data_IF_461603927740
#
_entry.id   IF_461603927740
#
_cell.length_a   1.000
_cell.length_b   1.000
_cell.length_c   1.000
_cell.angle_alpha   90.00
_cell.angle_beta   90.00
_cell.angle_gamma   90.00
#
_symmetry.space_group_name_H-M   'P 1'
#
loop_
_entity.id
_entity.type
_entity.pdbx_description
1 polymer ?
#
# COMPACT_ATOMS: atom_id res chain seq x y z
N UNK A 1 11.12 19.50 -0.86
CA UNK A 1 12.10 19.59 -2.17
C UNK A 1 11.46 18.50 -3.01
N UNK A 2 11.34 18.47 -4.00
CA UNK A 2 10.74 17.62 -5.14
C UNK A 2 11.13 16.45 -5.68
N UNK A 3 11.32 15.27 -5.35
CA UNK A 3 12.01 13.91 -5.72
C UNK A 3 12.48 14.34 -7.51
N UNK A 4 11.74 14.53 -8.33
CA UNK A 4 11.39 14.48 -9.52
C UNK A 4 12.62 15.74 -10.11
N UNK A 5 12.34 17.22 -9.30
CA UNK A 5 13.62 17.88 -9.66
C UNK A 5 14.63 17.51 -9.31
N UNK A 6 15.23 16.75 -7.94
CA UNK A 6 16.67 16.26 -7.76
C UNK A 6 17.01 15.22 -8.49
N UNK A 7 15.91 14.46 -9.26
CA UNK A 7 16.79 13.23 -10.24
C UNK A 7 17.00 14.30 -11.97
N UNK A 8 16.40 15.14 -12.20
CA UNK A 8 16.59 16.28 -13.48
C UNK A 8 17.90 16.43 -13.06
N UNK A 9 18.27 17.08 -12.11
CA UNK A 9 19.65 17.39 -11.63
C UNK A 9 20.53 16.64 -11.72
N UNK A 10 20.38 15.42 -11.31
CA UNK A 10 21.68 14.32 -11.13
C UNK A 10 21.71 14.02 -12.38
N UNK A 11 20.91 13.94 -13.34
CA UNK A 11 20.54 13.77 -15.05
C UNK A 11 21.98 14.81 -15.46
N UNK A 12 21.18 15.91 -15.52
CA UNK A 12 22.04 17.50 -15.94
C UNK A 12 23.66 16.78 -15.44
N UNK A 13 24.03 16.99 -14.48
CA UNK A 13 25.52 17.07 -13.79
C UNK A 13 25.99 15.13 -14.60
N UNK A 14 25.21 14.38 -14.72
CA UNK A 14 25.91 13.13 -15.34
C UNK A 14 26.24 13.22 -17.50
N UNK A 15 24.95 14.58 -17.57
CA UNK A 15 25.52 14.87 -19.09
C UNK A 15 26.99 15.71 -18.64
N UNK A 16 26.83 16.95 -18.20
CA UNK A 16 27.99 17.48 -18.11
C UNK A 16 29.24 17.00 -18.03
N UNK A 17 29.51 15.77 -16.46
CA UNK A 17 30.35 14.90 -16.73
C UNK A 17 30.61 14.08 -17.83
N UNK A 18 29.76 13.40 -19.06
CA UNK A 18 29.96 12.66 -19.91
C UNK A 18 30.50 13.74 -20.68
N UNK A 19 30.29 15.00 -20.73
CA UNK A 19 30.85 15.76 -21.93
C UNK A 19 32.60 16.10 -22.08
N UNK A 20 32.68 16.73 -20.37
CA UNK A 20 34.00 16.71 -19.80
C UNK A 20 35.07 15.40 -19.72
N UNK A 21 34.48 14.83 -19.74
CA UNK A 21 35.38 13.37 -19.51
C UNK A 21 36.15 13.13 -20.35
N UNK A 22 35.80 13.06 -21.91
CA UNK A 22 36.81 12.77 -22.79
C UNK A 22 37.95 14.08 -23.00
N UNK A 23 37.82 15.19 -22.75
CA UNK A 23 38.84 15.95 -22.47
C UNK A 23 39.80 16.00 -21.65
N UNK A 24 39.50 15.48 -20.66
CA UNK A 24 40.60 15.19 -19.33
C UNK A 24 41.24 13.55 -19.74
N UNK A 25 40.58 12.85 -20.23
CA UNK A 25 41.17 11.61 -20.71
C UNK A 25 42.14 11.56 -21.35
N UNK A 26 42.21 12.53 -22.81
CA UNK A 26 42.65 12.80 -23.68
C UNK A 26 43.85 12.98 -23.55
N UNK A 27 44.30 14.31 -22.10
CA UNK A 27 45.34 14.74 -21.54
C UNK A 27 45.98 13.83 -20.71
N UNK A 28 45.23 12.80 -20.14
CA UNK A 28 45.45 11.24 -19.73
C UNK A 28 46.71 9.92 -20.18
N UNK A 29 46.33 10.36 -21.64
CA UNK A 29 46.45 9.33 -22.79
C UNK A 29 48.00 9.85 -23.20
N UNK A 30 48.63 10.74 -23.45
CA UNK A 30 49.85 11.42 -23.75
C UNK A 30 51.20 10.49 -22.98
N UNK A 31 50.89 9.54 -21.96
CA UNK A 31 51.84 8.93 -21.12
C UNK A 31 51.44 7.45 -21.44
N UNK A 32 52.54 6.80 -21.85
CA UNK A 32 52.18 5.24 -22.52
C UNK A 32 51.55 4.01 -21.28
N UNK A 33 51.80 4.66 -20.28
CA UNK A 33 51.54 3.76 -18.89
C UNK A 33 50.06 4.49 -18.78
N UNK A 34 49.71 5.28 -19.04
CA UNK A 34 48.63 5.55 -18.16
C UNK A 34 47.00 5.46 -19.57
N UNK A 35 47.67 4.66 -20.75
CA UNK A 35 46.78 4.56 -22.05
C UNK A 35 45.18 3.47 -20.90
N UNK A 36 45.60 2.44 -20.36
CA UNK A 36 45.03 1.50 -20.05
C UNK A 36 44.16 1.98 -18.74
N UNK A 37 45.13 2.41 -17.87
CA UNK A 37 44.17 2.77 -16.33
C UNK A 37 43.26 4.22 -17.01
N UNK A 38 43.40 4.97 -18.29
CA UNK A 38 42.75 5.68 -18.60
C UNK A 38 41.03 5.24 -19.31
N UNK A 39 41.58 4.24 -20.09
CA UNK A 39 40.38 3.63 -20.26
C UNK A 39 39.33 2.48 -19.84
N UNK A 40 40.47 2.10 -18.57
CA UNK A 40 39.17 1.63 -17.51
C UNK A 40 38.87 2.64 -16.70
N UNK A 41 39.12 3.09 -16.19
CA UNK A 41 38.31 4.85 -15.50
C UNK A 41 37.18 5.16 -16.58
N UNK A 42 37.50 5.10 -17.72
CA UNK A 42 36.08 5.62 -18.44
C UNK A 42 35.06 4.65 -18.29
N UNK A 43 35.97 3.27 -18.78
CA UNK A 43 34.63 2.62 -18.98
C UNK A 43 33.91 1.73 -17.66
N UNK A 44 34.31 2.15 -16.41
CA UNK A 44 34.28 1.85 -15.14
C UNK A 44 32.88 3.43 -15.01
N UNK A 45 33.84 4.12 -14.65
CA UNK A 45 32.58 5.83 -14.89
C UNK A 45 31.20 5.58 -15.93
N UNK A 46 31.45 4.88 -16.91
CA UNK A 46 29.93 5.43 -18.12
C UNK A 46 29.20 3.97 -16.98
N UNK A 47 29.94 3.26 -16.63
CA UNK A 47 29.34 1.59 -16.17
C UNK A 47 28.56 2.13 -14.95
N UNK A 48 29.05 3.06 -14.16
CA UNK A 48 28.67 3.70 -13.09
C UNK A 48 27.64 4.50 -13.33
N UNK A 49 27.31 5.89 -13.81
CA UNK A 49 26.54 6.74 -14.77
C UNK A 49 25.20 5.91 -14.85
N UNK A 50 25.54 4.56 -16.56
CA UNK A 50 24.40 3.91 -16.58
C UNK A 50 23.42 3.23 -15.01
N UNK A 51 24.43 2.55 -14.28
CA UNK A 51 24.01 2.03 -13.30
C UNK A 51 22.79 3.48 -12.20
N UNK A 52 23.73 4.40 -12.10
CA UNK A 52 22.43 5.55 -11.91
C UNK A 52 21.59 6.27 -12.64
N UNK A 53 21.73 6.58 -13.64
CA UNK A 53 20.34 6.56 -14.76
C UNK A 53 19.55 4.81 -14.41
N UNK A 54 19.91 4.11 -14.61
CA UNK A 54 18.83 2.70 -13.96
C UNK A 54 18.18 2.71 -12.60
N UNK A 55 18.92 3.70 -11.77
CA UNK A 55 18.37 3.51 -10.41
C UNK A 55 17.22 4.71 -10.20
N UNK A 56 17.18 5.97 -10.88
CA UNK A 56 16.89 7.24 -11.01
C UNK A 56 15.59 6.65 -11.68
N UNK A 57 15.53 5.78 -13.02
CA UNK A 57 14.60 5.38 -13.48
C UNK A 57 13.27 4.31 -12.57
N UNK A 58 14.20 3.63 -12.19
CA UNK A 58 13.20 3.10 -10.85
C UNK A 58 12.72 3.75 -9.97
N UNK A 59 13.24 4.76 -9.31
CA UNK A 59 12.70 5.58 -8.46
C UNK A 59 11.38 6.44 -9.02
N UNK A 60 12.38 7.00 -10.38
CA UNK A 60 10.69 7.66 -11.33
C UNK A 60 9.55 7.08 -11.45
N UNK A 61 10.00 5.93 -11.65
CA UNK A 61 8.68 5.17 -11.97
C UNK A 61 7.62 4.16 -11.30
N UNK A 62 7.97 4.45 -9.86
CA UNK A 62 7.35 3.75 -8.68
C UNK A 62 6.93 5.28 -8.25
N UNK A 63 5.30 5.19 -8.14
CA UNK A 63 4.25 5.66 -7.89
C UNK A 63 3.72 5.08 -7.36
N UNK A 64 4.45 4.89 -6.09
CA UNK A 64 4.49 4.05 -4.93
C UNK A 64 2.89 2.99 -4.83
N UNK A 65 3.39 2.22 -5.60
CA UNK A 65 2.02 1.17 -5.68
C UNK A 65 2.75 0.10 -4.95
N UNK A 66 1.42 -0.49 -4.02
CA UNK A 66 1.71 -1.67 -3.01
C UNK A 66 1.04 -2.84 -4.26
N UNK A 67 1.91 -3.49 -5.03
CA UNK A 67 1.80 -4.65 -6.33
C UNK A 67 1.80 -6.02 -4.99
N UNK A 68 0.40 -6.04 -4.89
CA UNK A 68 -0.30 -7.98 -4.07
C UNK A 68 -0.01 -8.76 -5.74
N UNK A 69 0.70 -9.75 -5.68
CA UNK A 69 1.01 -10.73 -5.80
C UNK A 69 0.78 -12.12 -5.24
N UNK A 70 0.70 -13.29 -5.96
CA UNK A 70 0.26 -14.39 -5.30
C UNK A 70 1.33 -15.31 -4.56
N UNK A 71 2.56 -15.01 -4.68
CA UNK A 71 4.08 -15.22 -4.22
C UNK A 71 4.55 -14.04 -3.38
N UNK A 72 4.56 -12.72 -3.89
CA UNK A 72 5.10 -11.71 -3.60
C UNK A 72 4.13 -10.05 -3.34
N UNK A 73 4.14 -9.81 -2.18
CA UNK A 73 3.80 -8.07 -1.91
C UNK A 73 5.45 -7.43 -2.37
N UNK A 74 4.85 -6.15 -2.79
CA UNK A 74 6.18 -5.68 -3.70
C UNK A 74 5.39 -4.38 -3.36
N UNK A 75 6.56 -3.65 -2.00
CA UNK A 75 6.60 -2.02 -2.14
C UNK A 75 7.15 -1.25 -3.15
N UNK A 76 7.06 -0.52 -3.83
CA UNK A 76 7.75 -0.47 -4.96
C UNK A 76 9.04 -1.16 -5.53
N UNK A 77 8.91 -2.30 -5.69
CA UNK A 77 9.66 -3.00 -6.16
C UNK A 77 11.42 -3.73 -5.35
N UNK A 78 10.67 -3.93 -3.84
CA UNK A 78 10.76 -4.72 -2.86
C UNK A 78 10.07 -5.78 -2.33
N UNK A 79 10.07 -6.77 -2.30
CA UNK A 79 9.51 -8.06 -2.13
C UNK A 79 9.40 -8.30 -0.85
N UNK A 80 8.54 -8.14 -0.48
CA UNK A 80 7.45 -8.73 0.98
C UNK A 80 8.06 -10.16 0.95
N UNK A 81 7.79 -10.87 0.35
CA UNK A 81 7.86 -12.12 -0.15
C UNK A 81 8.09 -13.72 0.77
N UNK A 82 9.40 -12.44 1.31
CA UNK A 82 10.47 -13.70 1.65
C UNK A 82 9.90 -13.33 3.53
N UNK A 83 8.97 -12.15 3.80
CA UNK A 83 7.80 -12.68 5.50
C UNK A 83 6.62 -13.27 4.88
N UNK A 84 6.35 -13.84 3.59
CA UNK A 84 5.17 -14.62 3.43
C UNK A 84 5.18 -16.37 3.97
N UNK A 85 6.38 -16.86 4.28
CA UNK A 85 6.67 -17.95 4.66
C UNK A 85 5.31 -18.73 5.58
N UNK A 86 5.01 -17.72 6.29
CA UNK A 86 3.65 -18.15 7.24
C UNK A 86 2.27 -17.78 6.64
N UNK A 87 1.94 -18.69 6.21
CA UNK A 87 0.47 -19.00 5.06
C UNK A 87 -0.55 -18.03 6.04
N UNK A 88 -0.34 -18.07 7.30
CA UNK A 88 -1.67 -17.68 7.73
C UNK A 88 -1.88 -15.39 8.02
N UNK A 89 -0.61 -15.25 7.61
CA UNK A 89 -0.14 -13.79 7.37
C UNK A 89 -0.67 -13.63 6.31
N UNK A 90 -0.67 -14.11 5.45
CA UNK A 90 -0.74 -13.79 3.80
C UNK A 90 -2.34 -12.78 3.62
N UNK A 91 -3.00 -13.83 4.14
CA UNK A 91 -4.67 -12.83 3.92
C UNK A 91 -4.40 -11.69 4.85
N UNK A 92 -4.11 -11.30 5.77
CA UNK A 92 -3.97 -10.24 6.69
C UNK A 92 -3.12 -9.05 5.93
N UNK A 93 -2.18 -9.08 5.05
CA UNK A 93 -1.02 -8.46 5.19
C UNK A 93 -2.15 -7.44 3.85
N UNK A 94 -3.09 -7.90 3.08
CA UNK A 94 -3.87 -6.98 2.49
C UNK A 94 -4.74 -5.99 3.16
N UNK A 95 -5.28 -6.38 4.27
CA UNK A 95 -6.38 -5.94 5.17
C UNK A 95 -5.50 -4.88 5.89
N UNK A 96 -4.06 -5.29 6.54
CA UNK A 96 -3.34 -4.23 7.54
C UNK A 96 -2.91 -3.11 6.40
N UNK A 97 -2.33 -3.49 5.32
CA UNK A 97 -1.63 -2.69 4.43
C UNK A 97 -3.00 -1.53 3.80
N UNK A 98 -4.04 -1.75 3.45
CA UNK A 98 -4.91 -1.01 2.96
C UNK A 98 -5.64 0.39 4.10
N UNK A 99 -5.01 0.20 5.18
CA UNK A 99 -4.91 1.56 6.00
C UNK A 99 -3.99 2.13 5.22
N UNK A 100 -4.95 3.92 5.59
CA UNK A 100 -4.37 5.07 4.64
C UNK A 100 -3.24 5.49 5.52
N UNK A 101 -3.06 5.08 6.60
CA UNK A 101 -2.01 5.47 7.68
C UNK A 101 -0.32 4.74 7.37
N UNK A 102 -0.92 3.78 7.12
CA UNK A 102 0.23 2.72 6.89
C UNK A 102 1.44 3.49 5.47
N UNK A 103 0.13 3.55 4.57
CA UNK A 103 0.66 4.15 3.34
C UNK A 103 1.35 5.70 3.44
N UNK A 104 0.50 6.48 3.77
CA UNK A 104 1.02 7.28 4.28
C UNK A 104 2.42 7.65 4.83
N UNK A 105 2.46 6.86 5.80
CA UNK A 105 3.39 6.57 6.50
C UNK A 105 5.00 6.12 5.92
N UNK A 106 4.54 5.03 5.44
CA UNK A 106 5.60 4.24 4.39
C UNK A 106 5.97 5.33 3.42
N UNK A 107 4.94 5.77 2.60
CA UNK A 107 5.52 7.10 1.23
C UNK A 107 6.12 7.81 2.06
N UNK A 108 5.99 8.24 3.05
CA UNK A 108 6.85 9.43 3.81
C UNK A 108 8.13 9.32 3.92
N UNK A 109 8.29 8.30 4.43
CA UNK A 109 9.84 7.57 5.26
C UNK A 109 10.32 7.05 4.00
N UNK A 110 9.72 6.16 2.88
CA UNK A 110 10.37 6.26 1.59
C UNK A 110 11.09 7.14 1.20
N UNK A 111 10.38 8.45 1.07
CA UNK A 111 10.59 9.58 0.21
C UNK A 111 11.93 9.79 0.76
N UNK A 112 11.62 10.02 2.07
CA UNK A 112 13.00 10.40 2.95
C UNK A 112 14.11 10.45 2.39
N UNK A 113 14.44 8.51 2.43
CA UNK A 113 15.33 7.83 1.91
C UNK A 113 15.70 7.97 0.56
N UNK A 114 14.63 8.05 -0.29
CA UNK A 114 14.90 8.04 -1.44
C UNK A 114 15.78 9.52 -1.86
N UNK A 115 15.02 10.24 -1.12
CA UNK A 115 15.72 12.11 -1.44
C UNK A 115 17.01 12.49 -0.53
N UNK A 116 17.22 11.72 0.45
CA UNK A 116 18.70 11.49 1.06
C UNK A 116 19.97 10.92 0.03
N UNK A 117 19.15 9.87 -0.49
CA UNK A 117 20.24 8.82 -1.22
C UNK A 117 20.44 10.15 -2.62
N UNK A 118 19.48 10.36 -3.13
CA UNK A 118 19.26 11.40 -4.52
C UNK A 118 20.81 12.80 -3.96
N UNK A 119 20.34 13.22 -2.91
CA UNK A 119 21.20 14.24 -2.27
C UNK A 119 22.73 13.76 -2.11
N UNK A 120 22.89 12.44 -1.65
CA UNK A 120 24.32 11.94 -1.90
C UNK A 120 24.75 11.49 -3.28
N UNK A 121 24.22 11.24 -3.58
CA UNK A 121 24.71 10.73 -5.03
C UNK A 121 24.92 12.29 -5.99
N UNK A 122 24.12 13.29 -5.77
CA UNK A 122 24.00 15.00 -6.08
C UNK A 122 25.42 15.46 -5.72
N UNK A 123 25.88 14.85 -4.41
CA UNK A 123 27.47 15.48 -3.79
C UNK A 123 28.75 14.81 -4.65
N UNK A 124 28.49 13.79 -4.46
CA UNK A 124 29.61 12.91 -5.56
C UNK A 124 29.67 13.45 -6.63
N UNK A 125 28.88 13.49 -7.57
CA UNK A 125 28.72 14.31 -8.69
C UNK A 125 29.04 15.46 -8.71
N UNK A 126 28.90 16.55 -7.91
CA UNK A 126 29.43 17.83 -7.41
C UNK A 126 30.77 18.03 -7.76
N UNK A 127 31.52 16.77 -6.66
CA UNK A 127 33.01 16.65 -6.32
C UNK A 127 33.24 16.10 -8.20
N UNK A 128 33.18 15.12 -8.59
CA UNK A 128 33.46 14.52 -10.00
C UNK A 128 33.51 15.79 -10.72
N UNK A 129 32.35 16.63 -11.05
CA UNK A 129 32.50 17.90 -11.87
C UNK A 129 33.65 18.92 -11.41
N UNK A 130 33.64 18.74 -10.19
CA UNK A 130 34.76 20.23 -9.77
C UNK A 130 36.21 19.45 -10.37
N UNK A 131 36.54 18.19 -9.69
CA UNK A 131 37.77 17.88 -10.68
C UNK A 131 37.82 17.75 -11.85
N UNK A 132 36.72 17.91 -12.58
CA UNK A 132 37.26 17.48 -13.97
C UNK A 132 37.47 18.77 -14.80
N UNK A 133 36.46 19.82 -13.89
CA UNK A 133 36.52 21.00 -14.56
C UNK A 133 37.66 22.06 -14.01
N UNK A 134 38.27 21.76 -13.06
CA UNK A 134 40.05 21.96 -12.81
C UNK A 134 41.34 20.84 -13.60
N UNK A 135 40.40 20.23 -14.19
CA UNK A 135 41.90 19.01 -15.26
C UNK A 135 42.36 18.60 -14.11
N UNK A 136 42.38 18.13 -12.64
CA UNK A 136 42.71 17.15 -12.02
C UNK A 136 43.29 16.07 -11.81
N UNK A 137 43.35 16.08 -13.03
CA UNK A 137 43.96 14.43 -13.13
C UNK A 137 44.80 13.35 -11.76
N UNK A 138 45.09 13.85 -10.91
CA UNK A 138 45.72 13.11 -10.01
C UNK A 138 44.77 12.60 -8.52
N UNK A 139 43.52 14.01 -8.85
CA UNK A 139 42.83 13.92 -7.50
C UNK A 139 41.53 12.44 -8.64
N UNK A 140 41.38 12.99 -10.04
CA UNK A 140 40.55 12.16 -10.44
C UNK A 140 41.21 10.82 -10.42
N UNK A 141 42.61 10.16 -10.63
CA UNK A 141 43.06 9.08 -10.28
C UNK A 141 42.56 8.13 -9.31
N UNK A 142 42.78 9.17 -8.36
CA UNK A 142 42.59 8.75 -6.80
C UNK A 142 40.82 8.66 -6.12
N UNK A 143 40.22 9.58 -6.84
CA UNK A 143 38.77 9.59 -6.59
C UNK A 143 37.77 8.97 -7.15
N UNK A 144 38.01 8.51 -8.86
CA UNK A 144 37.61 7.53 -9.30
C UNK A 144 36.76 6.27 -8.81
N UNK A 145 37.57 5.38 -8.19
CA UNK A 145 36.99 4.40 -7.32
C UNK A 145 36.38 4.48 -6.36
N UNK A 146 36.75 5.64 -5.71
CA UNK A 146 35.93 5.80 -4.19
C UNK A 146 34.46 6.24 -5.01
N UNK A 147 34.33 6.98 -5.71
CA UNK A 147 33.04 7.64 -6.56
C UNK A 147 32.13 6.24 -7.02
N UNK A 148 33.09 5.44 -7.19
CA UNK A 148 32.10 4.04 -7.51
C UNK A 148 31.35 3.32 -6.57
N UNK A 149 32.37 3.10 -5.46
CA UNK A 149 32.08 2.39 -4.49
C UNK A 149 31.09 3.58 -3.58
N UNK A 150 31.03 4.83 -3.33
CA UNK A 150 30.44 5.54 -2.32
C UNK A 150 28.77 5.25 -3.27
N UNK A 151 29.06 5.73 -4.62
CA UNK A 151 27.35 5.48 -5.34
C UNK A 151 26.73 4.01 -5.10
N UNK A 152 27.74 2.81 -5.17
CA UNK A 152 26.90 1.66 -4.84
C UNK A 152 26.44 1.45 -3.18
N UNK A 153 27.66 1.84 -2.60
CA UNK A 153 27.08 2.29 -0.69
C UNK A 153 25.84 2.57 -0.64
N UNK A 154 25.89 4.22 -1.27
CA UNK A 154 24.27 4.68 -0.60
C UNK A 154 22.76 3.80 -1.72
N UNK A 155 22.88 3.44 -2.80
CA UNK A 155 22.01 2.74 -3.32
C UNK A 155 21.74 1.28 -2.73
N UNK A 156 22.92 0.88 -1.94
CA UNK A 156 22.62 -0.67 -1.13
C UNK A 156 22.12 0.23 0.23
N UNK A 157 22.34 1.03 0.76
CA UNK A 157 22.09 1.49 2.02
C UNK A 157 20.85 2.04 2.12
N UNK A 158 20.00 2.70 0.92
CA UNK A 158 18.51 2.71 0.47
C UNK A 158 17.95 1.41 0.66
N UNK A 159 18.65 0.25 -0.36
CA UNK A 159 17.81 -0.33 -0.59
C UNK A 159 18.16 -1.42 0.50
N UNK A 160 18.57 -1.38 1.65
CA UNK A 160 18.40 -1.96 2.83
C UNK A 160 17.47 -1.20 4.33
N UNK A 161 17.68 0.14 4.13
CA UNK A 161 16.59 0.70 4.62
C UNK A 161 15.11 0.65 4.32
N UNK A 162 14.60 0.46 2.62
CA UNK A 162 13.33 0.36 2.45
C UNK A 162 13.33 -1.53 2.93
N UNK A 163 13.96 -2.22 2.41
CA UNK A 163 13.51 -3.51 2.77
C UNK A 163 13.28 -3.72 4.76
N UNK A 164 14.21 -3.42 5.39
CA UNK A 164 13.71 -2.74 7.01
C UNK A 164 12.26 -1.98 7.62
N UNK A 165 12.20 -1.05 6.42
CA UNK A 165 11.32 -0.59 6.61
C UNK A 165 9.69 -1.96 6.42
N UNK A 166 9.89 -2.68 5.22
CA UNK A 166 8.69 -3.62 5.23
C UNK A 166 8.95 -4.63 5.96
N UNK A 167 10.00 -5.62 6.53
CA UNK A 167 10.71 -6.12 7.61
C UNK A 167 10.53 -5.94 8.98
N UNK A 168 10.63 -4.97 9.19
CA UNK A 168 10.37 -4.46 10.55
C UNK A 168 9.14 -4.22 10.98
N UNK A 169 8.76 -2.78 10.47
CA UNK A 169 7.67 -2.39 10.43
C UNK A 169 6.66 -2.78 10.23
N UNK A 170 6.53 -3.29 8.64
CA UNK A 170 4.84 -3.97 7.96
C UNK A 170 4.54 -4.69 8.83
N UNK A 171 5.63 -5.77 9.19
CA UNK A 171 5.28 -7.16 9.84
C UNK A 171 5.09 -6.77 11.60
N UNK A 172 5.82 -5.77 11.93
CA UNK A 172 5.13 -5.61 13.13
C UNK A 172 3.67 -5.02 13.25
N UNK A 173 3.12 -4.25 12.50
CA UNK A 173 2.13 -3.58 12.45
C UNK A 173 1.24 -4.63 11.63
N UNK A 174 1.52 -5.35 11.26
CA UNK A 174 0.50 -6.79 10.63
C UNK A 174 0.35 -7.72 11.94
N UNK A 175 1.47 -7.74 12.41
CA UNK A 175 1.24 -8.50 13.58
C UNK A 175 0.15 -7.95 14.96
N UNK A 176 0.49 -6.68 15.07
CA UNK A 176 -0.12 -5.81 16.39
C UNK A 176 -1.92 -5.84 15.62
N UNK A 177 -2.11 -5.09 14.62
CA UNK A 177 -3.09 -5.59 14.35
C UNK A 177 -4.15 -6.85 14.44
N UNK A 178 -3.33 -7.87 13.72
CA UNK A 178 -3.78 -9.16 14.13
C UNK A 178 -4.09 -9.30 15.40
N UNK A 179 -3.04 -8.99 16.19
CA UNK A 179 -3.46 -9.30 17.82
C UNK A 179 -4.22 -8.53 18.58
N UNK A 180 -4.84 -7.37 17.90
CA UNK A 180 -5.72 -6.27 18.40
C UNK A 180 -7.37 -6.73 17.62
N UNK A 181 -7.33 -7.84 16.96
CA UNK A 181 -8.69 -8.42 16.34
C UNK A 181 -9.70 -9.09 17.27
N UNK A 182 -10.73 -8.44 18.06
CA UNK A 182 -11.72 -8.61 18.72
C UNK A 182 -11.84 -10.86 18.07
N UNK A 183 -12.41 -10.09 17.17
CA UNK A 183 -13.21 -11.51 16.08
C UNK A 183 -12.23 -12.13 14.74
N UNK A 184 -10.66 -12.16 15.61
CA UNK A 184 -9.10 -12.68 15.12
C UNK A 184 -9.85 -14.11 14.05
N UNK A 185 -10.16 -15.24 14.75
CA UNK A 185 -10.78 -16.45 14.25
C UNK A 185 -11.14 -16.44 12.95
N UNK A 186 -12.62 -15.55 13.16
CA UNK A 186 -13.21 -14.90 12.19
C UNK A 186 -13.28 -14.52 11.18
N UNK A 187 -12.32 -13.76 11.19
CA UNK A 187 -11.73 -12.53 10.43
C UNK A 187 -11.10 -13.13 9.80
N UNK A 188 -9.93 -14.27 9.83
CA UNK A 188 -8.85 -14.74 8.73
C UNK A 188 -9.84 -15.79 8.45
N UNK A 189 -11.03 -16.81 8.69
CA UNK A 189 -11.99 -17.68 7.84
C UNK A 189 -12.28 -16.57 6.36
N UNK A 190 -12.70 -15.50 6.63
CA UNK A 190 -13.54 -14.32 5.89
C UNK A 190 -11.98 -14.17 4.86
N UNK A 191 -11.09 -13.41 5.18
CA UNK A 191 -9.71 -13.60 4.79
C UNK A 191 -9.26 -14.58 3.83
N UNK A 192 -9.58 -15.68 4.19
CA UNK A 192 -9.23 -16.96 3.48
C UNK A 192 -9.84 -16.84 2.26
N UNK A 193 -11.12 -16.72 2.02
CA UNK A 193 -11.95 -16.39 1.12
C UNK A 193 -11.58 -15.65 0.20
N UNK A 194 -11.30 -14.50 0.65
CA UNK A 194 -11.01 -13.36 -0.29
C UNK A 194 -9.70 -13.47 -1.19
N UNK A 195 -8.77 -14.35 -0.49
CA UNK A 195 -7.69 -14.87 -0.64
C UNK A 195 -7.95 -16.01 -2.04
N UNK A 196 -8.75 -16.95 -1.99
CA UNK A 196 -8.84 -17.87 -3.20
C UNK A 196 -10.16 -17.31 -4.11
N UNK A 197 -10.84 -15.85 -4.13
CA UNK A 197 -11.19 -14.86 -5.11
C UNK A 197 -10.29 -14.69 -5.54
N UNK A 198 -9.19 -14.04 -5.25
CA UNK A 198 -7.88 -13.22 -5.42
C UNK A 198 -7.34 -13.93 -6.59
N UNK A 199 -7.05 -15.47 -6.12
CA UNK A 199 -6.52 -16.15 -7.29
C UNK A 199 -7.01 -16.37 -7.98
N UNK A 200 -8.28 -16.86 -8.56
CA UNK A 200 -9.53 -16.36 -9.07
C UNK A 200 -9.48 -16.06 -10.46
N UNK A 201 -9.60 -14.45 -9.84
CA UNK A 201 -10.05 -13.41 -10.55
C UNK A 201 -8.11 -12.76 -11.06
N UNK A 202 -7.00 -13.17 -10.32
CA UNK A 202 -6.26 -13.15 -11.15
C UNK A 202 -5.30 -13.84 -12.28
N UNK A 203 -6.05 -15.26 -12.34
CA UNK A 203 -5.57 -16.11 -13.24
C UNK A 203 -6.56 -15.23 -14.61
N UNK A 204 -7.88 -14.94 -14.07
CA UNK A 204 -8.65 -15.20 -15.38
C UNK A 204 -8.89 -13.39 -15.91
N UNK A 205 -8.13 -12.53 -14.93
CA UNK A 205 -8.04 -11.07 -15.48
C UNK A 205 -7.19 -10.29 -15.44
N UNK A 206 -6.47 -10.53 -14.45
CA UNK A 206 -5.65 -9.50 -14.04
C UNK A 206 -4.08 -10.05 -15.08
N UNK A 207 -3.91 -11.45 -15.77
CA UNK A 207 -2.76 -11.56 -16.69
C UNK A 207 -3.29 -10.93 -17.99
N UNK A 208 -4.65 -10.92 -18.31
CA UNK A 208 -4.57 -10.26 -19.69
C UNK A 208 -4.86 -9.01 -19.38
N UNK A 209 -4.66 -8.24 -18.38
CA UNK A 209 -5.06 -7.06 -18.42
C UNK A 209 -3.16 -6.03 -18.19
N UNK A 210 -2.39 -7.29 -17.90
CA UNK A 210 -0.66 -7.16 -17.71
C UNK A 210 0.06 -7.43 -19.01
N UNK A 211 -1.07 -8.41 -19.78
CA UNK A 211 0.25 -8.68 -20.58
C UNK A 211 -0.59 -7.55 -22.26
N UNK A 212 -1.27 -6.96 -21.79
CA UNK A 212 -1.64 -6.03 -23.16
C UNK A 212 -0.88 -4.72 -23.30
N UNK A 213 -0.73 -4.41 -24.64
CA UNK A 213 0.38 -3.48 -24.95
C UNK A 213 0.17 -2.33 -24.19
N UNK A 214 -1.08 -2.01 -24.24
CA UNK A 214 -1.19 -0.76 -23.51
C UNK A 214 -1.44 -0.39 -22.26
N UNK A 215 -1.34 -1.60 -21.44
CA UNK A 215 -0.65 -0.97 -20.29
C UNK A 215 0.44 -1.67 -19.80
N UNK A 216 1.35 -2.13 -20.19
CA UNK A 216 2.53 -2.44 -20.86
C UNK A 216 3.33 -1.53 -20.76
N UNK A 217 3.00 0.12 -21.62
CA UNK A 217 3.75 1.14 -22.14
C UNK A 217 3.41 2.44 -20.97
N UNK A 218 2.08 2.22 -20.37
CA UNK A 218 1.56 3.65 -19.31
C UNK A 218 1.90 2.92 -17.88
N UNK A 219 1.81 2.20 -17.49
CA UNK A 219 1.81 1.99 -16.10
C UNK A 219 2.40 2.48 -15.41
N UNK A 220 3.69 3.15 -15.91
CA UNK A 220 4.37 4.30 -15.15
C UNK A 220 3.88 5.38 -14.95
N UNK A 221 2.46 5.81 -15.25
CA UNK A 221 2.08 7.11 -15.32
C UNK A 221 0.67 6.85 -14.55
N UNK A 222 -0.37 6.06 -14.87
CA UNK A 222 -1.62 5.98 -14.26
C UNK A 222 -2.02 4.47 -13.60
N UNK A 223 -2.91 4.04 -12.89
CA UNK A 223 -3.09 2.77 -12.25
C UNK A 223 -4.58 2.22 -13.39
N UNK A 224 -4.42 1.05 -13.21
CA UNK A 224 -4.39 -0.14 -14.02
C UNK A 224 -6.71 -0.15 -14.12
N UNK A 225 -6.64 0.88 -12.52
CA UNK A 225 -8.47 1.07 -12.63
C UNK A 225 -8.57 2.95 -12.92
N UNK A 226 -7.85 3.57 -14.18
CA UNK A 226 -7.96 4.60 -15.06
C UNK A 226 -7.56 4.85 -17.04
N UNK A 227 -7.44 3.41 -16.91
CA UNK A 227 -7.34 2.86 -18.63
C UNK A 227 -8.74 2.33 -19.35
N UNK A 228 -9.93 2.04 -18.54
CA UNK A 228 -10.83 1.82 -19.60
C UNK A 228 -11.53 3.23 -20.66
N UNK A 229 -10.93 4.59 -20.13
CA UNK A 229 -11.25 5.48 -21.00
C UNK A 229 -10.07 5.42 -21.94
N UNK A 230 -9.07 4.75 -22.30
CA UNK A 230 -7.84 4.76 -22.54
C UNK A 230 -7.84 3.71 -24.17
N UNK A 231 -7.95 2.68 -23.47
CA UNK A 231 -7.71 1.32 -24.50
C UNK A 231 -9.34 1.38 -25.28
N UNK A 232 -9.23 1.01 -26.55
CA UNK A 232 -10.24 1.01 -27.91
C UNK A 232 -10.65 -0.87 -27.91
N UNK A 233 -10.05 -1.63 -26.83
CA UNK A 233 -10.33 -2.81 -27.02
C UNK A 233 -11.34 -3.32 -26.23
N UNK A 234 -12.44 -3.21 -26.29
CA UNK A 234 -13.50 -3.89 -25.91
C UNK A 234 -13.33 -5.30 -24.94
N UNK A 235 -12.62 -5.97 -25.01
CA UNK A 235 -11.96 -7.49 -24.32
C UNK A 235 -11.41 -6.64 -23.00
N UNK A 236 -10.45 -6.07 -23.44
CA UNK A 236 -9.29 -5.25 -22.52
C UNK A 236 -10.38 -4.33 -21.37
N UNK A 237 -11.72 -3.76 -22.30
CA UNK A 237 -12.11 -3.16 -21.05
C UNK A 237 -12.82 -3.88 -20.17
N UNK A 238 -13.66 -4.89 -20.96
CA UNK A 238 -14.31 -6.21 -20.16
C UNK A 238 -13.66 -6.32 -18.98
N UNK A 239 -12.37 -6.83 -19.23
CA UNK A 239 -11.29 -7.46 -18.47
C UNK A 239 -10.95 -6.41 -17.09
N UNK A 240 -11.35 -5.52 -17.56
CA UNK A 240 -10.19 -3.91 -16.52
C UNK A 240 -11.58 -4.09 -15.51
N UNK A 241 -13.02 -3.87 -16.08
CA UNK A 241 -14.15 -3.52 -15.08
C UNK A 241 -13.99 -4.33 -14.26
N UNK A 242 -13.83 -5.81 -14.74
CA UNK A 242 -14.54 -6.94 -13.52
C UNK A 242 -13.45 -6.84 -12.95
N UNK A 243 -12.41 -6.94 -12.84
CA UNK A 243 -11.62 -6.52 -12.07
C UNK A 243 -11.53 -5.43 -11.23
N UNK A 244 -12.11 -3.78 -11.78
CA UNK A 244 -12.03 -2.66 -10.90
C UNK A 244 -13.22 -2.73 -9.21
N UNK A 245 -14.47 -3.82 -10.29
CA UNK A 245 -15.44 -4.41 -9.56
C UNK A 245 -15.26 -5.61 -8.38
N UNK A 246 -14.63 -6.58 -8.31
CA UNK A 246 -13.89 -6.92 -7.49
C UNK A 246 -13.13 -6.23 -6.63
N UNK A 247 -12.04 -5.01 -6.86
CA UNK A 247 -11.48 -4.31 -6.16
C UNK A 247 -12.56 -3.34 -5.09
N UNK A 248 -13.41 -2.88 -5.81
CA UNK A 248 -14.78 -2.53 -4.82
C UNK A 248 -15.02 -3.20 -3.94
N UNK A 249 -15.51 -4.62 -4.40
CA UNK A 249 -15.96 -5.18 -3.26
C UNK A 249 -15.00 -6.00 -2.15
N UNK A 250 -13.66 -6.00 -2.41
CA UNK A 250 -12.96 -6.10 -1.35
C UNK A 250 -12.57 -5.00 -0.38
N UNK A 251 -12.85 -3.74 -0.70
CA UNK A 251 -13.00 -2.93 0.19
C UNK A 251 -14.21 -2.60 1.02
N UNK A 252 -15.17 -3.12 0.56
CA UNK A 252 -16.57 -3.13 1.39
C UNK A 252 -16.68 -3.97 2.23
N UNK A 253 -16.31 -5.77 2.29
CA UNK A 253 -15.30 -6.09 2.80
C UNK A 253 -14.82 -5.82 4.25
N UNK A 254 -13.39 -5.10 3.81
CA UNK A 254 -12.98 -4.77 4.95
C UNK A 254 -13.64 -3.67 5.55
N UNK A 255 -14.22 -2.44 4.64
CA UNK A 255 -15.14 -1.90 5.76
C UNK A 255 -15.94 -2.61 7.09
N UNK A 256 -16.92 -3.74 6.55
CA UNK A 256 -17.23 -4.26 7.65
C UNK A 256 -16.08 -5.07 8.09
N UNK A 257 -15.25 -5.59 8.27
CA UNK A 257 -14.55 -6.68 8.80
C UNK A 257 -13.78 -5.17 10.13
N UNK A 258 -13.65 -3.87 9.29
CA UNK A 258 -13.13 -2.64 10.42
C UNK A 258 -14.29 -2.34 10.98
N UNK A 259 -15.27 -2.66 10.92
CA UNK A 259 -16.29 -1.72 12.20
C UNK A 259 -16.49 -3.26 13.11
N UNK A 260 -16.74 -4.32 12.66
CA UNK A 260 -17.31 -5.26 13.79
C UNK A 260 -15.65 -5.37 14.40
N UNK A 261 -14.58 -5.65 14.61
CA UNK A 261 -13.45 -5.55 15.19
C UNK A 261 -13.19 -4.66 16.02
N UNK A 262 -14.10 -3.54 16.06
CA UNK A 262 -14.29 -2.44 16.60
C UNK A 262 -14.06 -2.39 18.20
N UNK A 263 -13.96 -1.70 19.14
CA UNK A 263 -13.99 -1.99 20.54
C UNK A 263 -15.39 -1.48 20.53
N UNK A 264 -16.48 -2.57 21.26
CA UNK A 264 -17.86 -1.85 21.76
C UNK A 264 -18.24 -1.15 22.93
N UNK A 265 -19.16 -0.07 22.49
CA UNK A 265 -19.57 0.85 23.32
C UNK A 265 -18.90 1.60 23.50
N UNK A 266 -17.86 2.36 22.49
CA UNK A 266 -17.31 3.71 22.12
C UNK A 266 -18.41 4.55 22.15
N UNK A 267 -17.76 5.78 23.22
CA UNK A 267 -18.88 7.14 22.87
C UNK A 267 -18.14 8.19 22.60
N UNK A 268 -18.67 9.13 21.82
CA UNK A 268 -17.67 10.26 21.29
C UNK A 268 -18.90 11.54 21.13
N UNK A 269 -18.45 12.14 21.73
CA UNK A 269 -19.22 13.79 21.89
C UNK A 269 -18.52 14.84 20.67
N UNK A 270 -19.33 14.50 19.89
CA UNK A 270 -18.93 15.75 18.29
C UNK A 270 -20.41 16.63 18.09
N UNK A 271 -19.66 17.79 17.89
CA UNK A 271 -20.88 18.90 17.41
C UNK A 271 -21.93 18.84 18.43
N UNK A 272 -22.10 18.63 19.17
CA UNK A 272 -23.43 18.29 20.41
C UNK A 272 -24.43 17.41 20.02
N UNK A 273 -23.29 16.54 18.95
CA UNK A 273 -23.93 14.60 18.80
C UNK A 273 -23.68 13.90 19.90
N UNK A 274 -24.13 12.90 20.31
CA UNK A 274 -23.58 11.97 21.25
C UNK A 274 -23.69 10.66 19.41
N UNK A 275 -22.72 10.43 19.74
CA UNK A 275 -22.46 9.07 19.20
C UNK A 275 -21.88 7.73 19.99
N UNK A 276 -22.57 6.34 19.88
CA UNK A 276 -22.30 5.28 20.48
C UNK A 276 -22.03 4.23 19.21
N UNK A 277 -20.72 3.85 18.70
CA UNK A 277 -20.24 2.59 18.26
C UNK A 277 -20.46 3.51 16.52
N UNK A 278 -19.74 5.11 16.33
CA UNK A 278 -20.46 6.10 15.06
C UNK A 278 -21.63 5.81 14.87
N UNK A 279 -22.93 5.36 15.74
CA UNK A 279 -24.00 5.21 15.55
C UNK A 279 -24.67 7.03 16.34
N UNK A 280 -25.91 7.41 15.50
CA UNK A 280 -26.39 8.53 16.20
C UNK A 280 -26.83 7.81 17.51
N UNK A 281 -26.44 8.23 19.00
CA UNK A 281 -27.41 8.05 19.97
C UNK A 281 -28.23 9.22 20.04
N UNK A 282 -29.65 8.77 19.37
CA UNK A 282 -30.87 9.75 19.94
C UNK A 282 -30.56 10.73 21.35
N UNK A 283 -30.47 11.54 21.86
CA UNK A 283 -30.83 11.94 23.37
C UNK A 283 -31.89 12.92 23.74
N UNK A 284 -32.87 12.77 24.08
CA UNK A 284 -33.58 13.84 24.80
C UNK A 284 -33.15 15.33 24.58
N UNK A 285 -33.52 16.27 23.59
CA UNK A 285 -33.24 17.69 23.93
C UNK A 285 -32.89 18.08 25.01
N UNK A 286 -34.08 17.54 26.67
CA UNK A 286 -33.69 18.29 27.78
C UNK A 286 -32.88 17.82 28.65
N UNK A 287 -31.99 16.83 28.06
CA UNK A 287 -31.06 16.22 28.89
C UNK A 287 -29.57 16.96 28.37
N UNK A 288 -28.51 16.85 29.26
CA UNK A 288 -27.32 17.06 29.02
C UNK A 288 -26.51 16.04 28.47
N UNK A 289 -26.11 16.54 27.52
CA UNK A 289 -25.82 15.79 26.60
C UNK A 289 -24.17 15.04 26.86
N UNK A 290 -23.45 15.82 27.37
CA UNK A 290 -22.25 15.61 28.84
C UNK A 290 -22.35 15.03 29.66
N UNK A 291 -23.55 14.93 30.31
CA UNK A 291 -23.69 14.72 32.01
C UNK A 291 -23.90 13.07 31.43
N UNK A 292 -25.19 13.00 30.16
CA UNK A 292 -25.42 11.40 30.00
C UNK A 292 -24.11 10.41 29.34
N UNK A 293 -22.93 11.75 28.78
CA UNK A 293 -21.55 10.93 28.46
C UNK A 293 -21.14 10.48 29.93
N UNK A 294 -21.07 11.48 30.54
CA UNK A 294 -20.49 11.05 32.32
C UNK A 294 -20.88 9.28 32.72
N UNK A 295 -22.49 9.49 32.80
CA UNK A 295 -23.08 8.41 33.21
C UNK A 295 -22.93 6.91 32.40
N UNK A 296 -22.86 6.89 31.18
CA UNK A 296 -22.67 6.00 30.35
C UNK A 296 -21.43 5.42 30.28
N UNK A 297 -20.26 6.33 30.36
CA UNK A 297 -18.85 6.18 30.61
C UNK A 297 -18.56 5.37 32.12
N UNK A 298 -19.63 5.47 32.98
CA UNK A 298 -19.20 5.39 34.15
C UNK A 298 -18.91 3.62 34.20
N UNK A 299 -18.20 2.97 35.23
CA UNK A 299 -17.58 1.99 35.63
C UNK A 299 -18.85 0.99 35.81
N UNK A 300 -19.49 1.66 36.72
CA UNK A 300 -20.65 0.96 37.19
C UNK A 300 -22.04 1.27 36.40
N UNK A 301 -22.25 1.20 34.70
CA UNK A 301 -23.23 1.41 34.26
C UNK A 301 -23.70 -0.14 33.58
N UNK A 302 -24.37 -0.76 34.64
CA UNK A 302 -24.83 -2.22 34.23
C UNK A 302 -25.49 -1.95 32.43
N UNK A 303 -26.10 -0.99 32.62
CA UNK A 303 -27.16 -1.06 31.10
C UNK A 303 -25.86 -1.25 29.98
N UNK A 304 -24.85 -0.35 30.03
CA UNK A 304 -23.89 -0.18 29.23
C UNK A 304 -22.99 -1.42 28.96
N UNK A 305 -22.83 -2.06 30.32
CA UNK A 305 -22.60 -3.44 29.92
C UNK A 305 -23.28 -4.62 29.32
N UNK A 306 -24.72 -4.57 29.47
CA UNK A 306 -25.66 -5.34 28.80
C UNK A 306 -25.48 -4.76 27.25
N UNK A 307 -25.40 -3.43 26.89
CA UNK A 307 -25.15 -3.21 25.88
C UNK A 307 -24.10 -3.60 25.17
N UNK A 308 -22.83 -3.57 25.55
CA UNK A 308 -21.49 -3.81 25.04
C UNK A 308 -21.92 -5.82 24.94
N UNK A 309 -22.00 -6.41 25.39
CA UNK A 309 -22.58 -7.96 25.67
C UNK A 309 -23.37 -8.16 24.72
N UNK A 310 -24.44 -7.60 24.54
CA UNK A 310 -25.48 -7.80 23.36
C UNK A 310 -24.71 -7.25 21.87
N UNK A 311 -24.08 -6.56 21.75
CA UNK A 311 -23.87 -5.94 20.88
C UNK A 311 -22.46 -6.75 20.69
N UNK A 312 -21.41 -6.81 21.10
CA UNK A 312 -20.69 -8.43 20.75
C UNK A 312 -21.13 -9.65 20.53
N UNK A 313 -22.22 -9.84 21.04
CA UNK A 313 -23.12 -11.40 20.40
C UNK A 313 -23.70 -11.37 18.90
N UNK A 314 -24.08 -9.81 18.56
CA UNK A 314 -24.64 -9.59 17.53
C UNK A 314 -23.67 -9.19 16.33
N UNK A 315 -22.22 -8.41 16.70
CA UNK A 315 -21.37 -8.52 15.90
C UNK A 315 -20.64 -9.84 15.58
N UNK A 316 -20.62 -10.69 15.99
CA UNK A 316 -20.20 -12.32 16.14
C UNK A 316 -21.01 -13.12 15.14
N UNK A 317 -22.69 -12.86 14.96
CA UNK A 317 -23.26 -12.96 14.20
C UNK A 317 -23.52 -12.53 12.93
N UNK A 318 -22.92 -11.49 12.49
CA UNK A 318 -22.92 -10.95 11.14
C UNK A 318 -21.83 -11.36 10.64
N UNK A 319 -20.42 -11.66 11.44
CA UNK A 319 -19.52 -12.65 10.93
C UNK A 319 -19.36 -13.87 10.24
N UNK A 320 -20.44 -14.39 11.21
CA UNK A 320 -20.76 -15.60 10.83
C UNK A 320 -21.56 -15.65 9.54
N UNK A 321 -22.62 -15.29 9.67
CA UNK A 321 -23.33 -14.65 8.23
C UNK A 321 -22.24 -14.19 7.42
N UNK A 322 -21.38 -13.11 7.34
CA UNK A 322 -20.46 -12.72 6.51
C UNK A 322 -19.08 -14.15 5.99
N UNK A 323 -18.97 -14.87 6.84
CA UNK A 323 -18.34 -16.08 6.62
C UNK A 323 -18.76 -16.74 5.64
N UNK A 324 -20.24 -16.96 5.87
CA UNK A 324 -21.33 -18.23 4.80
C UNK A 324 -21.88 -17.43 3.42
N UNK A 325 -21.88 -16.14 3.34
CA UNK A 325 -21.94 -15.45 2.47
C UNK A 325 -21.18 -15.49 1.49
N UNK A 326 -19.73 -14.82 1.87
CA UNK A 326 -18.13 -15.23 1.45
C UNK A 326 -17.63 -16.69 0.38
N UNK A 327 -18.65 -17.39 1.37
CA UNK A 327 -18.29 -18.96 1.23
C UNK A 327 -19.08 -19.48 0.04
N UNK A 328 -20.33 -19.00 -0.06
CA UNK A 328 -21.20 -19.51 -1.21
C UNK A 328 -21.01 -18.73 -2.33
N UNK A 329 -20.90 -17.54 -2.28
CA UNK A 329 -20.27 -16.29 -3.33
C UNK A 329 -19.23 -16.75 -3.94
N UNK A 330 -18.27 -17.60 -3.28
CA UNK A 330 -16.99 -18.32 -3.84
C UNK A 330 -17.44 -19.47 -4.71
N UNK A 331 -18.13 -20.16 -4.38
CA UNK A 331 -18.66 -21.47 -5.06
C UNK A 331 -19.38 -21.09 -6.16
N UNK A 332 -20.46 -20.10 -6.05
CA UNK A 332 -21.05 -19.55 -7.01
C UNK A 332 -19.88 -19.01 -8.19
N UNK A 333 -18.85 -18.34 -7.93
CA UNK A 333 -18.05 -17.59 -8.84
C UNK A 333 -17.59 -18.88 -9.59
N UNK A 334 -16.82 -20.07 -8.79
CA UNK A 334 -16.35 -20.62 -9.16
C UNK A 334 -16.93 -21.36 -10.23
N UNK A 335 -18.18 -21.64 -10.37
CA UNK A 335 -19.29 -22.15 -11.50
C UNK A 335 -18.77 -21.84 -12.74
N UNK A 336 -19.26 -20.62 -12.37
CA UNK A 336 -19.06 -19.12 -13.79
C UNK A 336 -18.02 -19.32 -14.05
N UNK A 337 -16.96 -19.48 -13.81
CA UNK A 337 -15.52 -19.45 -14.28
C UNK A 337 -15.64 -20.69 -15.24
N UNK A 338 -16.24 -21.81 -15.02
CA UNK A 338 -15.95 -23.19 -15.58
C UNK A 338 -16.85 -23.64 -16.94
N UNK A 339 -17.77 -22.69 -16.60
CA UNK A 339 -19.34 -22.51 -17.73
C UNK A 339 -18.84 -21.42 -18.55
N UNK A 340 -18.19 -21.38 -19.89
CA UNK A 340 -18.20 -20.67 -21.14
C UNK A 340 -19.11 -19.97 -21.68
N UNK A 341 -20.39 -20.34 -20.96
CA UNK A 341 -20.94 -19.79 -22.10
C UNK A 341 -22.09 -18.56 -21.36
N UNK A 342 -22.04 -18.47 -20.04
CA UNK A 342 -22.54 -17.57 -19.25
C UNK A 342 -21.86 -15.97 -19.07
N UNK A 343 -22.18 -15.05 -19.99
CA UNK A 343 -22.12 -13.90 -20.18
C UNK A 343 -22.35 -12.58 -18.76
N UNK A 344 -22.60 -13.15 -17.80
CA UNK A 344 -23.44 -12.53 -16.83
C UNK A 344 -22.76 -12.29 -15.82
N UNK A 345 -21.20 -12.72 -15.80
CA UNK A 345 -20.22 -11.88 -15.04
C UNK A 345 -20.01 -10.65 -14.20
N UNK A 346 -20.87 -10.08 -15.37
CA UNK A 346 -20.87 -8.48 -14.85
C UNK A 346 -21.24 -7.78 -13.25
N UNK A 347 -22.60 -8.65 -13.11
CA UNK A 347 -23.34 -7.53 -12.29
C UNK A 347 -22.65 -8.83 -10.85
N UNK A 348 -22.02 -9.69 -11.39
CA UNK A 348 -21.65 -10.45 -10.16
C UNK A 348 -21.36 -9.56 -8.56
N UNK A 349 -19.97 -9.09 -8.70
CA UNK A 349 -19.40 -8.35 -8.09
C UNK A 349 -20.01 -6.90 -7.65
N UNK A 350 -20.88 -6.48 -8.14
CA UNK A 350 -22.12 -5.35 -8.10
C UNK A 350 -23.06 -5.49 -7.04
N UNK A 351 -23.57 -6.69 -6.95
CA UNK A 351 -24.32 -7.34 -6.71
C UNK A 351 -24.16 -8.42 -5.43
N UNK A 352 -23.02 -8.40 -5.49
CA UNK A 352 -22.41 -9.13 -3.78
C UNK A 352 -21.83 -7.33 -3.42
N UNK A 353 -21.48 -6.47 -3.60
CA UNK A 353 -21.06 -5.22 -3.02
C UNK A 353 -22.40 -4.63 -2.39
N UNK A 354 -23.30 -4.76 -2.83
CA UNK A 354 -24.92 -4.33 -2.45
C UNK A 354 -25.15 -5.17 -1.44
N UNK A 355 -25.16 -6.47 -1.11
CA UNK A 355 -25.36 -7.25 0.03
C UNK A 355 -24.36 -6.74 1.01
N UNK A 356 -23.17 -6.71 0.71
CA UNK A 356 -22.29 -6.59 1.72
C UNK A 356 -22.37 -4.92 2.63
N UNK A 357 -22.95 -3.83 1.88
CA UNK A 357 -22.85 -2.25 2.16
C UNK A 357 -23.98 -2.45 2.93
N UNK A 358 -25.57 -3.35 2.82
CA UNK A 358 -26.44 -3.00 3.48
C UNK A 358 -26.01 -4.20 4.76
N UNK A 359 -25.27 -5.10 4.96
CA UNK A 359 -24.80 -5.75 6.36
C UNK A 359 -23.89 -4.92 7.06
N UNK A 360 -23.31 -4.16 6.08
CA UNK A 360 -22.72 -2.72 6.84
C UNK A 360 -23.95 -1.64 8.03
N UNK A 361 -24.99 -1.62 6.66
CA UNK A 361 -25.48 -0.26 7.34
C UNK A 361 -26.47 -1.01 8.26
N UNK A 362 -26.90 -2.32 8.19
CA UNK A 362 -27.20 -3.35 9.21
C UNK A 362 -26.49 -3.44 10.86
N UNK A 363 -25.37 -3.53 10.86
CA UNK A 363 -24.36 -3.63 11.69
C UNK A 363 -24.06 -1.87 12.55
N UNK A 364 -24.36 -1.34 11.80
CA UNK A 364 -24.12 0.09 12.50
C UNK A 364 -25.48 0.62 13.46
N UNK A 365 -26.69 -0.44 13.28
CA UNK A 365 -27.49 0.19 14.24
C UNK A 365 -27.34 -0.27 15.59
N UNK A 366 -27.41 0.86 16.17
CA UNK A 366 -27.83 0.65 17.86
C UNK A 366 -29.01 -0.27 17.70
N UNK A 367 -28.40 -1.45 18.67
CA UNK A 367 -29.20 -2.62 19.13
C UNK A 367 -29.54 -2.09 21.30
N UNK A 368 -30.49 -1.79 21.22
CA UNK A 368 -30.93 -2.01 23.12
C UNK A 368 -30.63 -0.98 23.32
N UNK A 369 -31.34 0.08 22.58
CA UNK A 369 -31.51 1.68 22.66
C UNK A 369 -32.63 1.94 23.88
N UNK A 370 -33.40 1.19 23.55
CA UNK A 370 -34.21 1.21 24.58
C UNK A 370 -33.86 1.64 26.34
N UNK A 371 -32.86 0.26 26.50
CA UNK A 371 -31.94 -0.09 27.83
C UNK A 371 -31.38 1.34 27.95
N UNK A 372 -30.52 1.74 27.13
CA UNK A 372 -29.31 2.88 27.42
C UNK A 372 -30.58 4.47 27.46
N UNK A 373 -31.15 4.38 27.06
CA UNK A 373 -32.40 5.35 26.99
C UNK A 373 -33.36 5.46 28.93
N UNK A 374 -33.63 4.09 29.15
CA UNK A 374 -33.79 3.83 30.31
C UNK A 374 -32.65 4.57 32.13
N UNK A 375 -31.48 4.25 31.48
CA UNK A 375 -30.03 4.37 32.28
C UNK A 375 -29.89 6.34 32.38
N UNK A 376 -30.10 6.46 31.53
CA UNK A 376 -30.28 7.70 31.29
C UNK A 376 -30.95 8.57 31.36
N UNK A 377 -32.53 8.85 32.05
CA UNK A 377 -33.64 8.67 32.24
C UNK A 377 -34.01 8.69 34.19
N UNK A 378 -33.02 7.73 34.40
CA UNK A 378 -33.08 7.28 35.65
C UNK A 378 -32.55 7.56 36.45
N UNK A 379 -31.18 8.49 35.81
CA UNK A 379 -29.80 9.16 36.58
C UNK A 379 -29.68 10.53 36.25
N UNK A 380 -30.27 11.36 35.49
CA UNK A 380 -30.54 12.58 35.34
C UNK A 380 -31.72 12.77 35.61
#
# INVERSE_FOLDING_TARGET
MCKKEEIKKIESKIQKIKTLLPSVIDNLKTTEVAVKDADQMLKELNKSFTNISAKLTKMCNTNCQLLVTENEILLDGVCISSLLSDSSVYSFCEYALNSDEFKLDYIRDKDYYDLCTLHNVNCELDFLVKTLEKKDIKNLIFYYPMFILDIQVHFSTNKKRTKNMIEDICLLQIRDKIKSLEFYQHTNLIMTQLGKFRKIINSLHKSIIENSNCVKFEYGVIEPVDYIQISKDSNLQHHIAIYRKYLYFVKQVYSVLDYLNKPVGELVLCCDCLFLDSAFLKVDPLFNKKEILKILNGVDCVEMEVYKQKKYECNQQYLLSLTELMSESLIEYEKYTCDSTQIESVDFFPNLSKKIEKMLQDCKTTIHYNELKKATLLKV
#
